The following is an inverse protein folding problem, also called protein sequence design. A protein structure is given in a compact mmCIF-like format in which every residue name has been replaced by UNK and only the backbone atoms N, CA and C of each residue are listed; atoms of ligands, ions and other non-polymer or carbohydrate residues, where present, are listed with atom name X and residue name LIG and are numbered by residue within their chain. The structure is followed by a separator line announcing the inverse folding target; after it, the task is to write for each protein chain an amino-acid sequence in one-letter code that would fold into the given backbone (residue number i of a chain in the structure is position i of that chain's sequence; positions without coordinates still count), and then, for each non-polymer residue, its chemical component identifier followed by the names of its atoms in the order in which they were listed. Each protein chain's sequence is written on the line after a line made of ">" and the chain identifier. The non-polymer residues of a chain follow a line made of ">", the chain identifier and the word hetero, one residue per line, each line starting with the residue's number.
data_IF_613123170818
#
_entry.id   IF_613123170818
#
_cell.length_a   1.000
_cell.length_b   1.000
_cell.length_c   1.000
_cell.angle_alpha   90.00
_cell.angle_beta   90.00
_cell.angle_gamma   90.00
#
_symmetry.space_group_name_H-M   'P 1'
#
loop_
_entity.id
_entity.type
_entity.pdbx_description
1 polymer ?
#
# COMPACT_ATOMS: atom_id res chain seq x y z
N UNK A 1 13.45 1.96 -16.80
CA UNK A 1 12.90 0.40 -16.27
C UNK A 1 11.37 0.03 -15.39
N UNK A 2 10.59 -0.27 -15.94
CA UNK A 2 9.25 -0.64 -15.18
C UNK A 2 9.49 -1.23 -13.98
N UNK A 3 9.09 -0.40 -13.11
CA UNK A 3 9.31 -1.00 -11.56
C UNK A 3 8.02 -1.16 -10.65
N UNK A 4 8.11 -2.12 -10.00
CA UNK A 4 6.68 -2.28 -8.88
C UNK A 4 6.90 -0.89 -7.77
N UNK A 5 5.45 0.25 -8.05
CA UNK A 5 5.48 1.12 -7.57
C UNK A 5 4.07 0.64 -5.92
N UNK A 6 4.21 1.26 -5.01
CA UNK A 6 3.52 1.11 -4.07
C UNK A 6 3.48 2.36 -3.15
N UNK A 7 2.36 3.29 -2.85
CA UNK A 7 2.35 4.23 -1.86
C UNK A 7 1.19 4.02 -0.86
N UNK A 8 1.72 3.42 0.22
CA UNK A 8 1.23 3.40 1.95
C UNK A 8 0.12 4.63 2.30
N UNK A 9 -0.96 4.46 2.27
CA UNK A 9 -1.57 5.54 3.08
C UNK A 9 -2.05 5.07 4.74
N UNK A 10 -1.53 5.29 5.43
CA UNK A 10 -2.56 4.93 7.01
C UNK A 10 -3.99 5.16 6.86
N UNK A 11 -4.88 4.58 7.87
CA UNK A 11 -5.96 5.06 7.85
C UNK A 11 -6.29 6.81 8.25
N UNK A 12 -5.48 7.53 8.98
CA UNK A 12 -6.02 8.44 8.86
C UNK A 12 -5.51 9.66 7.61
N UNK A 13 -4.28 8.98 7.15
CA UNK A 13 -4.01 9.93 6.17
C UNK A 13 -4.94 9.88 4.80
N UNK A 14 -5.23 8.33 4.70
CA UNK A 14 -6.42 8.15 3.80
C UNK A 14 -7.44 8.88 3.61
N UNK A 15 -7.85 9.72 4.94
CA UNK A 15 -9.16 9.29 5.50
C UNK A 15 -10.58 8.77 5.12
N UNK A 16 -9.95 7.05 5.63
CA UNK A 16 -11.02 6.15 5.56
C UNK A 16 -12.02 6.48 6.53
N UNK A 17 -13.34 5.92 5.72
CA UNK A 17 -14.70 5.40 6.55
C UNK A 17 -15.45 4.54 6.28
N UNK A 18 -15.47 3.70 7.30
CA UNK A 18 -15.73 2.51 7.13
C UNK A 18 -17.43 3.02 6.93
N UNK A 19 -18.64 2.32 5.97
CA UNK A 19 -19.79 1.89 5.94
C UNK A 19 -20.13 0.90 6.31
N UNK A 20 -21.09 0.61 6.58
CA UNK A 20 -21.88 -0.73 6.96
C UNK A 20 -23.24 -0.65 5.71
N UNK A 21 -23.67 -1.08 4.69
CA UNK A 21 -25.06 -1.07 3.36
C UNK A 21 -25.80 -2.54 3.79
N UNK A 22 -26.76 -2.49 4.35
CA UNK A 22 -27.72 -3.72 4.37
C UNK A 22 -27.72 -3.95 2.70
N UNK A 23 -27.78 -4.84 2.71
CA UNK A 23 -27.98 -5.99 1.36
C UNK A 23 -29.57 -5.92 1.06
N UNK A 24 -30.29 -6.36 0.08
CA UNK A 24 -31.91 -6.92 -0.13
C UNK A 24 -31.99 -8.04 0.37
N UNK A 25 -30.70 -8.92 0.97
CA UNK A 25 -31.07 -10.42 1.74
C UNK A 25 -30.69 -10.29 3.36
N UNK A 26 -30.66 -9.08 3.34
CA UNK A 26 -30.40 -8.72 5.11
C UNK A 26 -28.83 -8.72 5.73
N UNK A 27 -28.47 -9.61 4.61
CA UNK A 27 -26.22 -9.13 4.78
C UNK A 27 -25.92 -8.07 4.74
N UNK A 28 -25.17 -7.48 5.80
CA UNK A 28 -24.16 -6.38 6.09
C UNK A 28 -23.14 -6.69 5.33
N UNK A 29 -23.39 -5.57 3.49
CA UNK A 29 -21.58 -5.40 3.19
C UNK A 29 -20.91 -4.44 3.58
N UNK A 30 -19.78 -4.19 4.02
CA UNK A 30 -18.78 -3.61 4.70
C UNK A 30 -17.83 -3.11 3.34
N UNK A 31 -17.77 -1.58 3.42
CA UNK A 31 -17.06 -0.56 2.42
C UNK A 31 -16.18 0.45 3.16
N UNK A 32 -14.75 0.29 2.62
CA UNK A 32 -14.04 1.36 3.16
C UNK A 32 -14.08 2.32 2.00
N UNK A 33 -14.16 3.59 2.35
CA UNK A 33 -13.90 5.13 1.52
C UNK A 33 -13.01 5.60 2.03
N UNK A 34 -11.98 6.32 1.12
CA UNK A 34 -11.22 7.98 1.21
C UNK A 34 -9.98 7.90 0.13
N UNK A 35 -9.24 8.66 -0.04
CA UNK A 35 -7.79 8.59 -0.38
C UNK A 35 -7.13 7.42 -0.94
N UNK A 36 -6.96 7.42 -2.13
CA UNK A 36 -6.21 5.51 -2.22
C UNK A 36 -4.82 6.05 -2.49
N UNK A 37 -4.78 7.23 -2.99
CA UNK A 37 -3.61 7.66 -3.24
C UNK A 37 -3.25 9.81 -3.91
N UNK A 38 -2.19 9.88 -3.37
CA UNK A 38 -2.04 11.26 -3.32
C UNK A 38 -1.03 11.71 -4.09
N UNK A 39 -1.73 12.81 -4.70
CA UNK A 39 -0.48 13.90 -5.57
C UNK A 39 0.32 14.95 -5.11
N UNK A 40 1.10 15.29 -5.62
CA UNK A 40 1.92 16.33 -5.80
C UNK A 40 2.71 16.07 -4.15
N UNK A 41 2.74 14.90 -3.65
CA UNK A 41 2.86 14.92 -2.11
C UNK A 41 4.04 13.59 -2.01
N UNK A 42 5.22 14.40 -1.57
CA UNK A 42 6.54 13.32 -1.05
C UNK A 42 6.06 12.11 0.08
N UNK A 43 6.17 10.96 -0.86
CA UNK A 43 5.48 9.85 0.45
C UNK A 43 6.57 9.22 1.24
N UNK A 44 6.38 8.46 1.88
CA UNK A 44 7.31 7.38 2.32
C UNK A 44 8.24 6.99 2.05
N UNK A 45 7.96 6.46 0.71
CA UNK A 45 9.61 5.81 -0.17
C UNK A 45 9.95 6.92 -1.14
N UNK A 46 9.88 8.01 -0.79
CA UNK A 46 10.60 9.30 -1.36
C UNK A 46 10.21 9.61 -3.24
N UNK A 47 8.67 9.00 -3.08
CA UNK A 47 8.13 9.42 -4.34
C UNK A 47 7.01 10.28 -4.36
N UNK A 48 7.27 11.38 -5.58
CA UNK A 48 6.17 11.84 -5.98
C UNK A 48 4.91 11.99 -7.16
N UNK A 49 4.09 11.88 -7.21
CA UNK A 49 3.12 11.08 -7.94
C UNK A 49 2.82 12.41 -8.76
N UNK A 50 2.73 12.87 -9.70
CA UNK A 50 1.90 14.18 -10.27
C UNK A 50 0.79 13.76 -10.42
N UNK A 51 -0.18 14.79 -11.14
CA UNK A 51 -1.43 14.70 -10.98
C UNK A 51 -2.17 13.97 -11.96
N UNK A 52 -1.37 14.94 -13.01
CA UNK A 52 -1.74 13.91 -14.37
C UNK A 52 -1.45 13.08 -14.65
N UNK A 53 -0.23 12.04 -14.10
CA UNK A 53 -0.01 10.51 -13.99
C UNK A 53 -1.41 9.78 -13.02
N UNK A 54 -1.66 10.19 -11.94
CA UNK A 54 -2.68 9.90 -11.19
C UNK A 54 -4.10 9.95 -12.07
N UNK A 55 -4.56 11.03 -12.51
CA UNK A 55 -5.44 10.91 -13.48
C UNK A 55 -5.95 10.09 -14.80
N UNK A 56 -4.14 10.11 -14.63
CA UNK A 56 -4.47 8.78 -15.87
C UNK A 56 -4.92 7.38 -15.25
N UNK A 57 -4.42 7.24 -14.52
CA UNK A 57 -4.02 6.24 -13.96
C UNK A 57 -5.81 5.76 -13.20
N UNK A 58 -6.46 6.92 -12.35
CA UNK A 58 -7.60 6.55 -11.82
C UNK A 58 -8.48 6.74 -12.83
N UNK A 59 -8.32 7.07 -14.29
CA UNK A 59 -9.36 7.09 -15.50
C UNK A 59 -9.22 5.31 -15.75
N UNK A 60 -8.25 4.92 -16.18
CA UNK A 60 -7.97 3.70 -16.32
C UNK A 60 -8.16 2.61 -15.74
N UNK A 61 -8.56 2.94 -14.06
CA UNK A 61 -9.21 2.12 -13.22
C UNK A 61 -10.56 2.06 -13.53
N UNK A 62 -11.31 3.53 -13.70
CA UNK A 62 -12.65 3.81 -13.83
C UNK A 62 -12.88 3.21 -14.91
N UNK A 63 -12.57 2.86 -16.09
CA UNK A 63 -12.97 2.15 -17.39
C UNK A 63 -13.21 0.97 -17.26
N UNK A 64 -11.54 0.08 -16.53
CA UNK A 64 -11.61 -1.22 -16.30
C UNK A 64 -12.96 -1.70 -15.00
N UNK A 65 -13.79 -0.52 -14.17
CA UNK A 65 -14.59 -1.47 -13.68
C UNK A 65 -16.15 -0.68 -14.29
N UNK A 66 -16.04 0.14 -15.38
CA UNK A 66 -17.17 0.60 -15.83
C UNK A 66 -17.19 -0.89 -17.06
N UNK A 67 -16.38 -1.24 -17.69
CA UNK A 67 -16.15 -1.96 -18.65
C UNK A 67 -16.76 -3.57 -17.64
N UNK A 68 -16.82 -3.75 -16.54
CA UNK A 68 -17.05 -4.71 -15.55
C UNK A 68 -16.14 -5.88 -15.43
N UNK A 69 -15.32 -5.46 -15.81
CA UNK A 69 -14.03 -6.08 -14.95
C UNK A 69 -13.27 -5.30 -13.48
N UNK A 70 -13.62 -6.80 -12.46
CA UNK A 70 -13.33 -6.49 -11.20
C UNK A 70 -11.92 -6.42 -10.88
N UNK A 71 -11.42 -5.23 -10.60
CA UNK A 71 -10.29 -4.90 -9.86
C UNK A 71 -10.41 -5.76 -8.10
N UNK A 72 -9.19 -6.35 -8.31
CA UNK A 72 -9.67 -7.18 -6.67
C UNK A 72 -8.10 -6.77 -6.28
N UNK A 73 -8.51 -6.75 -4.63
CA UNK A 73 -7.38 -5.94 -3.93
C UNK A 73 -7.21 -7.10 -2.97
N UNK A 74 -5.73 -7.36 -2.44
CA UNK A 74 -5.41 -8.07 -1.66
C UNK A 74 -4.94 -7.68 0.13
N UNK A 75 -5.37 -8.44 1.16
CA UNK A 75 -4.70 -8.07 2.43
C UNK A 75 -3.60 -8.07 2.65
N UNK A 76 -2.81 -7.30 3.40
CA UNK A 76 -1.69 -7.11 3.16
C UNK A 76 -0.67 -7.09 1.61
N UNK A 77 0.39 -6.43 1.83
CA UNK A 77 1.17 -6.05 0.59
C UNK A 77 2.19 -6.47 -0.28
N UNK A 78 2.38 -7.78 -1.34
CA UNK A 78 2.99 -8.49 -1.82
C UNK A 78 3.84 -7.46 -2.64
N UNK A 79 5.12 -7.83 -2.55
CA UNK A 79 5.91 -7.30 -4.11
C UNK A 79 5.61 -7.95 -5.50
N UNK A 80 4.89 -8.57 -5.37
CA UNK A 80 4.24 -8.97 -6.89
C UNK A 80 3.24 -8.28 -7.46
N UNK A 81 2.85 -8.11 -8.99
CA UNK A 81 2.33 -7.33 -9.72
C UNK A 81 1.15 -7.91 -9.70
N UNK A 82 1.35 -9.34 -9.75
CA UNK A 82 0.00 -10.03 -9.52
C UNK A 82 -0.80 -10.08 -8.82
N UNK A 83 -2.07 -10.30 -8.33
CA UNK A 83 -3.19 -10.03 -7.50
C UNK A 83 -3.22 -12.07 -7.18
N UNK A 84 -2.74 -12.42 -5.94
CA UNK A 84 -3.11 -13.56 -6.04
C UNK A 84 -4.51 -14.06 -4.73
N UNK A 85 -5.41 -15.18 -5.87
CA UNK A 85 -6.62 -14.82 -5.32
C UNK A 85 -6.99 -15.40 -4.19
N UNK A 86 -5.59 -16.43 -3.60
CA UNK A 86 -5.34 -16.91 -1.59
C UNK A 86 -5.23 -15.64 -0.69
N UNK A 87 -5.19 -14.17 -1.39
CA UNK A 87 -4.92 -13.44 -0.67
C UNK A 87 -5.99 -11.90 -0.60
N UNK A 88 -7.48 -12.50 -1.54
CA UNK A 88 -8.08 -11.58 -1.88
C UNK A 88 -8.97 -11.56 -0.30
N UNK A 89 -9.06 -10.07 -0.44
CA UNK A 89 -10.05 -9.52 0.50
C UNK A 89 -11.06 -8.49 0.25
N UNK A 90 -10.67 -7.99 -0.91
CA UNK A 90 -11.82 -6.81 -1.23
C UNK A 90 -12.22 -6.80 -2.97
N UNK A 91 -12.80 -6.19 -3.39
CA UNK A 91 -13.13 -5.67 -4.49
C UNK A 91 -12.97 -3.61 -5.13
N UNK A 92 -12.05 -3.12 -5.66
CA UNK A 92 -12.57 -1.76 -5.67
C UNK A 92 -13.62 -1.75 -6.54
N UNK A 93 -14.63 -0.72 -6.18
CA UNK A 93 -16.05 -0.51 -6.57
C UNK A 93 -15.92 1.01 -7.33
N UNK A 94 -14.94 1.72 -7.03
CA UNK A 94 -15.17 2.83 -7.08
C UNK A 94 -14.39 3.89 -7.35
N UNK A 95 -13.53 5.01 -8.16
CA UNK A 95 -11.98 4.97 -7.95
C UNK A 95 -12.50 6.98 -8.87
N UNK A 96 -12.28 7.88 -8.32
CA UNK A 96 -12.28 9.21 -8.96
C UNK A 96 -11.38 10.07 -8.59
N UNK A 97 -11.18 10.81 -9.70
CA UNK A 97 -10.24 12.61 -8.89
C UNK A 97 -10.36 13.49 -8.27
N UNK A 98 -10.65 13.89 -7.05
CA UNK A 98 -10.78 15.10 -5.99
C UNK A 98 -9.48 15.83 -5.65
N UNK A 99 -9.46 16.94 -6.37
CA UNK A 99 -8.59 17.53 -6.24
C UNK A 99 -7.17 17.01 -6.98
N UNK A 100 -6.40 17.27 -6.05
CA UNK A 100 -5.10 16.16 -6.39
C UNK A 100 -5.15 14.95 -6.05
N UNK A 101 -6.00 14.35 -5.23
CA UNK A 101 -6.47 12.76 -4.91
C UNK A 101 -6.97 11.95 -5.86
N UNK A 102 -6.35 10.84 -5.90
CA UNK A 102 -7.07 10.06 -6.25
C UNK A 102 -7.91 9.12 -4.94
N UNK A 103 -10.05 9.35 -5.05
CA UNK A 103 -10.10 8.77 -4.09
C UNK A 103 -10.62 7.37 -4.66
N UNK A 104 -11.32 6.71 -3.59
CA UNK A 104 -11.40 5.24 -4.00
C UNK A 104 -12.88 5.11 -3.13
N UNK A 105 -13.76 3.69 -3.59
CA UNK A 105 -14.40 2.73 -2.13
C UNK A 105 -14.02 1.64 -2.66
N UNK A 106 -14.03 0.74 -1.86
CA UNK A 106 -13.40 -0.92 -1.83
C UNK A 106 -14.60 -0.96 -1.51
N UNK A 107 -15.56 -2.65 -1.12
CA UNK A 107 -15.93 -3.64 -0.72
C UNK A 107 -15.50 -4.70 -0.34
N UNK A 108 -15.45 -5.19 0.99
CA UNK A 108 -15.09 -6.04 1.51
C UNK A 108 -15.47 -7.32 0.86
N UNK A 109 -14.91 -8.49 0.89
CA UNK A 109 -15.57 -9.92 0.47
C UNK A 109 -15.43 -10.69 1.42
N UNK A 110 -16.26 -11.72 1.43
CA UNK A 110 -16.26 -12.98 2.35
C UNK A 110 -15.37 -13.90 2.30
N UNK A 111 -14.34 -13.36 2.03
CA UNK A 111 -13.31 -14.89 1.74
C UNK A 111 -12.08 -14.65 2.78
N UNK A 112 -11.33 -15.73 3.26
CA UNK A 112 -10.57 -15.75 3.97
C UNK A 112 -10.14 -14.51 4.57
N UNK A 113 -9.33 -14.36 4.07
CA UNK A 113 -8.55 -12.66 4.75
C UNK A 113 -9.53 -11.56 4.24
N UNK A 114 -10.96 -11.50 3.47
CA UNK A 114 -11.74 -10.69 3.55
C UNK A 114 -12.52 -10.29 5.13
N UNK A 115 -12.59 -11.88 5.39
CA UNK A 115 -13.20 -12.37 6.51
C UNK A 115 -12.46 -11.48 8.22
N UNK A 116 -11.12 -11.93 7.82
CA UNK A 116 -10.00 -11.15 8.76
C UNK A 116 -9.71 -9.46 8.46
N UNK A 117 -10.14 -9.01 7.11
CA UNK A 117 -10.31 -7.47 7.38
C UNK A 117 -11.37 -6.61 8.29
N UNK A 118 -12.52 -7.50 7.85
CA UNK A 118 -13.78 -7.20 8.41
C UNK A 118 -13.70 -7.25 9.76
N UNK A 119 -13.59 -8.28 10.30
CA UNK A 119 -13.02 -8.49 11.98
C UNK A 119 -12.23 -7.80 13.00
N UNK A 120 -11.53 -7.13 11.85
CA UNK A 120 -10.41 -6.32 12.84
C UNK A 120 -11.39 -4.54 12.66
N UNK A 121 -11.40 -4.55 11.41
CA UNK A 121 -12.92 -3.21 11.30
C UNK A 121 -13.55 -3.35 12.47
N UNK A 122 -14.83 -4.11 12.20
CA UNK A 122 -15.75 -4.12 13.28
C UNK A 122 -15.37 -4.15 14.69
N UNK A 123 -14.02 -4.15 15.20
CA UNK A 123 -14.08 -4.14 16.32
C UNK A 123 -12.70 -2.98 16.46
N UNK A 124 -12.98 -1.82 15.58
CA UNK A 124 -12.04 -0.33 15.66
C UNK A 124 -10.67 -0.66 15.35
N UNK A 125 -10.27 -1.68 14.61
CA UNK A 125 -9.02 -1.98 14.31
C UNK A 125 -8.68 -0.49 13.41
N UNK A 126 -8.23 0.35 13.44
CA UNK A 126 -7.54 0.83 11.99
C UNK A 126 -6.84 0.05 10.96
N UNK A 127 -7.03 0.35 9.43
CA UNK A 127 -6.47 -0.32 8.36
C UNK A 127 -5.92 0.78 7.74
N UNK A 128 -5.33 0.50 6.95
CA UNK A 128 -4.73 1.33 5.81
C UNK A 128 -5.12 1.01 4.70
N UNK A 129 -4.86 2.01 3.41
CA UNK A 129 -4.80 1.41 1.96
C UNK A 129 -3.33 1.80 1.48
N UNK A 130 -2.99 0.95 0.20
CA UNK A 130 -1.97 0.85 -0.68
C UNK A 130 -1.90 0.70 -1.71
N UNK A 131 -2.03 1.64 -2.52
CA UNK A 131 -1.67 1.67 -4.09
C UNK A 131 -0.97 0.95 -4.76
N UNK A 132 -1.11 -0.17 -5.34
CA UNK A 132 -0.38 -1.36 -6.52
C UNK A 132 0.44 -1.31 -7.71
N UNK A 133 1.13 -0.85 -8.05
CA UNK A 133 0.83 -0.67 -9.73
C UNK A 133 2.74 -0.40 -10.19
N UNK A 134 2.41 0.04 -11.40
CA UNK A 134 4.03 0.30 -12.06
C UNK A 134 3.98 1.16 -12.59
N UNK A 135 5.68 1.90 -13.15
CA UNK A 135 6.05 2.97 -13.31
C UNK A 135 7.56 3.13 -13.48
N UNK A 136 7.73 4.45 -13.73
CA UNK A 136 9.35 4.61 -13.91
C UNK A 136 9.44 5.76 -12.73
N UNK A 137 10.03 5.83 -12.11
CA UNK A 137 10.92 6.96 -10.98
C UNK A 137 12.07 7.39 -11.55
N UNK A 138 12.29 9.00 -11.54
CA UNK A 138 13.63 9.50 -11.75
C UNK A 138 14.25 9.58 -10.82
N UNK A 139 15.76 10.15 -10.93
CA UNK A 139 16.47 10.74 -9.94
C UNK A 139 15.92 11.66 -8.54
N UNK A 140 15.03 12.53 -9.43
CA UNK A 140 14.22 13.09 -8.50
C UNK A 140 13.05 12.72 -7.34
N UNK A 141 13.00 10.94 -7.83
CA UNK A 141 12.07 10.50 -6.79
C UNK A 141 10.50 11.10 -7.56
N UNK A 142 10.22 11.30 -9.08
CA UNK A 142 9.42 11.72 -9.71
C UNK A 142 8.57 10.60 -10.65
N UNK A 143 7.52 10.17 -10.50
CA UNK A 143 6.83 9.16 -10.81
C UNK A 143 6.37 9.56 -12.42
N UNK A 144 6.53 8.69 -12.98
CA UNK A 144 5.95 8.54 -14.81
C UNK A 144 5.57 7.44 -15.48
N UNK A 145 4.70 7.51 -15.95
CA UNK A 145 4.03 5.93 -16.94
C UNK A 145 3.30 5.34 -15.71
N UNK A 146 2.76 5.61 -15.14
CA UNK A 146 2.30 5.18 -13.95
C UNK A 146 0.46 4.59 -14.33
N UNK A 147 0.60 3.08 -14.25
CA UNK A 147 -0.14 2.31 -14.34
C UNK A 147 -0.87 1.88 -12.51
N UNK A 148 -1.64 1.89 -12.16
CA UNK A 148 -2.49 1.00 -10.98
C UNK A 148 -2.91 -0.09 -11.37
N UNK A 149 -2.06 -1.12 -10.94
CA UNK A 149 -2.98 -2.47 -10.74
C UNK A 149 -4.12 -2.90 -10.15
N UNK A 150 -4.00 -2.46 -8.78
CA UNK A 150 -4.65 -2.42 -8.10
C UNK A 150 -4.69 -1.71 -6.40
N UNK A 151 -5.33 -1.43 -5.46
CA UNK A 151 -5.58 -1.67 -4.00
C UNK A 151 -5.57 -2.17 -3.26
N UNK A 152 -4.81 -2.12 -2.14
CA UNK A 152 -4.23 -3.20 -1.37
C UNK A 152 -4.79 -3.10 0.33
N UNK A 153 -5.48 -3.63 0.81
CA UNK A 153 -5.93 -3.04 2.39
C UNK A 153 -4.60 -3.37 3.46
N UNK A 154 -3.98 -2.87 3.81
CA UNK A 154 -2.70 -2.59 4.60
C UNK A 154 -2.78 -2.42 6.30
N UNK A 155 -2.02 -3.51 7.38
CA UNK A 155 -2.05 -3.04 8.36
C UNK A 155 -1.71 -1.36 8.94
N UNK A 156 -2.16 -0.72 9.45
CA UNK A 156 -2.12 0.56 9.74
C UNK A 156 -0.45 0.51 11.00
N UNK A 157 0.33 0.84 9.98
CA UNK A 157 1.76 1.29 10.98
C UNK A 157 1.07 2.09 12.56
N UNK A 158 1.09 1.70 13.48
CA UNK A 158 0.68 2.62 15.09
C UNK A 158 1.38 3.18 15.08
N UNK A 159 2.53 3.80 14.44
CA UNK A 159 3.63 5.48 14.95
C UNK A 159 4.05 5.61 13.81
N UNK A 160 4.50 7.04 14.08
CA UNK A 160 5.74 7.50 12.95
C UNK A 160 7.02 7.14 13.40
N UNK A 161 7.17 6.43 14.26
CA UNK A 161 8.16 6.46 15.11
C UNK A 161 8.45 4.78 15.63
N UNK A 162 7.45 4.05 15.33
CA UNK A 162 7.42 2.78 15.30
C UNK A 162 7.95 1.78 13.99
N UNK A 163 9.02 2.60 13.24
CA UNK A 163 9.81 1.75 12.07
C UNK A 163 11.49 1.56 13.39
N UNK A 164 11.20 -0.31 13.55
CA UNK A 164 12.20 -0.70 13.26
C UNK A 164 12.09 -2.01 13.20
N UNK A 165 11.05 -3.28 13.17
CA UNK A 165 11.33 -4.56 13.34
C UNK A 165 10.81 -4.84 12.23
N UNK A 166 8.97 -4.56 11.83
CA UNK A 166 8.62 -5.03 10.54
C UNK A 166 9.70 -5.32 9.43
N UNK A 167 10.37 -4.12 9.10
CA UNK A 167 11.02 -3.72 7.49
C UNK A 167 12.07 -4.76 7.80
N UNK A 168 12.99 -4.54 9.15
CA UNK A 168 14.52 -5.70 8.84
C UNK A 168 14.10 -7.43 9.56
N UNK A 169 12.91 -7.56 9.63
CA UNK A 169 11.95 -8.71 9.67
C UNK A 169 11.71 -9.24 8.43
N UNK A 170 10.89 -8.12 7.17
CA UNK A 170 10.86 -8.72 5.87
C UNK A 170 12.37 -9.38 4.85
N UNK A 171 13.10 -8.20 5.47
CA UNK A 171 14.62 -8.02 5.02
C UNK A 171 15.40 -9.22 5.05
N UNK A 172 15.64 -9.64 6.39
CA UNK A 172 16.03 -10.94 6.80
C UNK A 172 15.38 -12.32 6.41
N UNK A 173 13.91 -12.05 6.07
CA UNK A 173 13.63 -13.32 5.54
C UNK A 173 13.60 -13.73 4.14
N UNK A 174 13.93 -12.67 3.30
CA UNK A 174 13.88 -12.77 1.81
C UNK A 174 15.76 -13.38 1.96
N UNK A 175 15.22 -14.65 1.41
CA UNK A 175 16.16 -15.83 0.71
C UNK A 175 16.97 -15.49 0.02
N UNK A 176 16.92 -14.21 -0.39
CA UNK A 176 17.37 -13.88 -2.35
C UNK A 176 18.50 -12.96 -2.13
N UNK A 177 19.60 -12.90 -1.76
CA UNK A 177 20.86 -11.89 -2.00
C UNK A 177 20.89 -10.55 -1.87
N UNK A 178 19.01 -9.65 -2.23
CA UNK A 178 18.63 -8.11 -1.98
C UNK A 178 18.62 -7.43 -1.06
N UNK A 179 18.67 -8.33 -0.11
CA UNK A 179 18.51 -7.63 1.28
C UNK A 179 19.55 -6.81 1.64
N UNK A 180 20.53 -7.12 1.31
CA UNK A 180 22.21 -6.01 1.61
C UNK A 180 21.70 -4.73 0.89
N UNK A 181 21.15 -4.59 -0.62
CA UNK A 181 21.42 -3.77 -1.12
C UNK A 181 19.69 -2.87 -0.75
N UNK A 182 18.73 -3.33 -0.18
CA UNK A 182 17.42 -2.82 0.04
C UNK A 182 17.81 -2.26 1.45
N UNK A 183 18.67 -2.61 2.23
CA UNK A 183 19.48 -2.22 3.63
C UNK A 183 20.03 -0.73 2.99
N UNK A 184 21.12 -1.02 1.98
CA UNK A 184 21.65 -0.09 1.53
C UNK A 184 21.10 1.43 1.35
N UNK A 185 19.95 0.94 0.55
CA UNK A 185 19.27 1.93 -0.26
C UNK A 185 18.05 2.61 0.91
N UNK A 186 17.67 1.59 1.86
CA UNK A 186 17.00 2.74 3.37
C UNK A 186 17.78 2.85 4.15
N UNK A 187 19.28 2.80 3.87
CA UNK A 187 20.03 4.10 4.82
C UNK A 187 19.98 5.37 4.53
N UNK A 188 19.83 5.29 3.23
CA UNK A 188 20.14 6.75 2.67
C UNK A 188 19.01 7.89 3.05
N UNK A 189 17.59 7.07 3.29
CA UNK A 189 16.37 8.12 3.63
C UNK A 189 16.04 7.81 5.22
N UNK A 190 16.70 6.94 5.58
CA UNK A 190 15.69 6.75 7.05
C UNK A 190 16.52 6.74 8.38
N UNK A 191 16.29 7.28 9.32
CA UNK A 191 17.21 7.58 10.49
C UNK A 191 17.06 6.20 11.33
N UNK A 192 16.04 5.65 11.49
CA UNK A 192 15.70 4.20 11.60
C UNK A 192 16.52 3.12 10.75
N UNK A 193 17.04 3.39 9.92
CA UNK A 193 17.53 2.09 9.15
C UNK A 193 18.76 2.52 9.47
N UNK A 194 19.43 3.94 9.20
CA UNK A 194 21.27 4.06 9.43
C UNK A 194 21.21 4.17 11.22
N UNK A 195 20.34 4.16 12.32
CA UNK A 195 20.47 3.61 13.65
C UNK A 195 20.71 2.20 13.72
N UNK A 196 19.92 1.44 13.28
CA UNK A 196 20.07 0.05 13.24
C UNK A 196 21.15 -0.61 12.46
N UNK A 197 21.60 -0.25 11.12
CA UNK A 197 23.00 -0.70 10.49
C UNK A 197 24.28 -0.18 11.40
N UNK A 198 24.62 0.62 12.26
CA UNK A 198 25.23 1.57 12.61
C UNK A 198 25.57 0.45 14.01
N UNK A 199 24.32 0.12 14.71
CA UNK A 199 24.01 -1.36 16.12
C UNK A 199 24.94 -2.41 15.42
N UNK A 200 24.64 -3.08 14.26
CA UNK A 200 24.87 -4.08 13.66
C UNK A 200 26.29 -3.79 13.06
N UNK A 201 26.82 -2.97 12.97
CA UNK A 201 28.14 -2.64 12.37
C UNK A 201 28.61 -3.08 13.66
N UNK A 202 28.59 -1.95 14.89
CA UNK A 202 28.65 -2.24 16.24
C UNK A 202 29.25 -3.21 17.14
N UNK A 203 27.95 -4.52 16.85
CA UNK A 203 27.90 -5.48 17.16
C UNK A 203 29.10 -6.79 16.35
N UNK A 204 29.23 -6.72 15.00
CA UNK A 204 30.16 -7.37 14.60
C UNK A 204 31.76 -6.51 14.50
N UNK A 205 32.08 -5.56 14.69
CA UNK A 205 33.19 -4.68 15.65
C UNK A 205 33.67 -5.65 16.53
N UNK A 206 32.34 -6.04 17.70
CA UNK A 206 32.45 -6.70 19.01
C UNK A 206 32.93 -8.00 18.85
N UNK A 207 32.24 -8.19 18.05
CA UNK A 207 32.33 -10.24 17.92
C UNK A 207 33.89 -10.27 17.06
N UNK A 208 34.26 -9.50 16.49
CA UNK A 208 35.40 -9.82 15.66
C UNK A 208 36.92 -9.69 16.44
N UNK A 209 36.32 -8.88 17.63
CA UNK A 209 38.20 -9.12 19.16
C UNK A 209 37.42 -10.18 19.80
#
# INVERSE_FOLDING_TARGET
>A
MIITLTEQLTYDQANLVTEAVETTEGNKDLYLRGIFIQGNVRNQNQRVYPVNEITNAVKSIQEKIKGGYSVLGEADHPDDLQVNLDRVSHVVTEMAMDGDNGMGKLRILPTPMGNICKTLLENGVKLGVSSRGSGNVNEGGNVSEFEIITVDIVANPSAPNAYPDPIYEAIMNRKNGNALMDLAEATQYEDGAQKHFKKEILKLIKDLK
#
